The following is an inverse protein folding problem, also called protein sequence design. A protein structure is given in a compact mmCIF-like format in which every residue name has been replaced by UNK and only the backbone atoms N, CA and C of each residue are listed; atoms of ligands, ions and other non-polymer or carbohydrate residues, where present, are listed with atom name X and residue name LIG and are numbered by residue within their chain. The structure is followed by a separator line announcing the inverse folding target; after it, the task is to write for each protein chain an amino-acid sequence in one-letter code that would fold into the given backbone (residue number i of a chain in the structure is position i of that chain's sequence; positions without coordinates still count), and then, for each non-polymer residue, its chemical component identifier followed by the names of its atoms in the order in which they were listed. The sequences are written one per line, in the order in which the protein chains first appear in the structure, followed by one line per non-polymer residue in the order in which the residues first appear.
data_IF_362549821405
#
_entry.id   IF_362549821405
#
_cell.length_a   1.000
_cell.length_b   1.000
_cell.length_c   1.000
_cell.angle_alpha   90.00
_cell.angle_beta   90.00
_cell.angle_gamma   90.00
#
_symmetry.space_group_name_H-M   'P 1'
#
loop_
_entity.id
_entity.type
_entity.pdbx_description
1 polymer ?
#
# COMPACT_ATOMS: atom_id res chain seq x y z
N UNK A 1 -4.80 1.01 -9.32
CA UNK A 1 -3.99 1.03 -8.46
C UNK A 1 -2.82 1.28 -9.16
N UNK A 2 -2.16 0.82 -10.32
CA UNK A 2 -0.75 1.75 -10.87
C UNK A 2 -0.76 3.07 -10.79
N UNK A 3 -1.90 3.46 -11.72
CA UNK A 3 -1.78 5.14 -11.96
C UNK A 3 -1.83 5.86 -10.32
N UNK A 4 -1.91 5.16 -9.16
CA UNK A 4 -2.21 5.95 -7.89
C UNK A 4 -1.02 5.68 -7.51
N UNK A 5 0.02 4.87 -7.42
CA UNK A 5 0.94 4.73 -6.96
C UNK A 5 2.22 5.34 -7.61
N UNK A 6 1.72 5.59 -9.04
CA UNK A 6 2.79 6.55 -9.74
C UNK A 6 2.88 7.87 -8.84
N UNK A 7 1.29 8.39 -8.99
CA UNK A 7 1.25 9.81 -8.71
C UNK A 7 1.86 9.70 -7.32
N UNK A 8 1.88 8.64 -6.20
CA UNK A 8 2.36 8.63 -5.29
C UNK A 8 4.32 9.01 -5.02
N UNK A 9 4.38 7.85 -5.97
CA UNK A 9 6.11 7.79 -6.12
C UNK A 9 6.59 9.24 -6.70
N UNK A 10 6.24 9.41 -7.53
CA UNK A 10 6.80 10.91 -8.48
C UNK A 10 7.44 11.90 -7.89
N UNK A 11 6.45 12.42 -6.82
CA UNK A 11 7.25 13.65 -6.07
C UNK A 11 8.44 13.73 -5.37
N UNK A 12 8.49 12.06 -4.88
CA UNK A 12 9.74 11.37 -4.22
C UNK A 12 11.10 11.83 -4.71
N UNK A 13 12.10 12.35 -4.27
CA UNK A 13 13.08 12.84 -4.68
C UNK A 13 14.13 11.76 -3.42
N UNK A 14 15.11 11.35 -4.44
CA UNK A 14 16.03 10.24 -3.77
C UNK A 14 15.93 8.70 -3.07
N UNK A 15 14.58 8.48 -3.94
CA UNK A 15 14.13 7.55 -3.80
C UNK A 15 15.18 6.48 -3.83
N UNK A 16 16.13 5.48 -3.17
CA UNK A 16 16.19 3.97 -3.66
C UNK A 16 15.83 2.76 -2.76
N UNK A 17 16.12 1.81 -3.33
CA UNK A 17 15.17 0.00 -2.79
C UNK A 17 15.10 -0.24 -1.53
N UNK A 18 16.16 0.72 -0.82
CA UNK A 18 15.79 0.69 0.73
C UNK A 18 14.91 1.25 1.04
N UNK A 19 14.32 1.63 0.82
CA UNK A 19 13.20 2.67 1.10
C UNK A 19 11.79 2.35 0.72
N UNK A 20 11.99 1.09 -0.38
CA UNK A 20 10.23 0.67 -0.31
C UNK A 20 9.97 -0.23 0.67
N UNK A 21 10.22 -0.74 1.40
CA UNK A 21 9.13 -0.82 2.69
C UNK A 21 8.84 0.10 3.30
N UNK A 22 9.28 1.21 3.58
CA UNK A 22 8.61 2.24 4.37
C UNK A 22 8.13 3.38 3.65
N UNK A 23 7.96 3.44 2.47
CA UNK A 23 7.44 4.11 1.34
C UNK A 23 6.15 3.46 1.07
N UNK A 24 5.96 1.66 0.85
CA UNK A 24 4.75 0.80 0.73
C UNK A 24 4.10 1.23 1.46
N UNK A 25 4.42 1.63 3.14
CA UNK A 25 3.55 1.57 3.89
C UNK A 25 3.10 2.84 4.35
N UNK A 26 3.44 3.96 4.24
CA UNK A 26 3.38 5.12 3.80
C UNK A 26 2.40 5.74 2.64
N UNK A 27 2.62 4.92 1.81
CA UNK A 27 1.63 4.40 0.85
C UNK A 27 -0.07 4.53 1.63
N UNK A 28 0.23 3.33 1.93
CA UNK A 28 -0.76 2.51 2.40
C UNK A 28 -1.62 3.03 4.02
N UNK A 29 -0.93 4.07 4.14
CA UNK A 29 -1.49 5.13 5.32
C UNK A 29 -2.66 6.24 4.31
N UNK A 30 -1.47 6.62 2.86
CA UNK A 30 -2.37 8.25 2.73
C UNK A 30 -3.58 7.85 1.47
N UNK A 31 -3.25 6.57 1.48
CA UNK A 31 -4.05 5.53 0.37
C UNK A 31 -5.56 5.07 0.36
N UNK A 32 -5.78 4.54 1.97
CA UNK A 32 -6.64 3.55 2.45
C UNK A 32 -7.84 3.78 2.63
N UNK A 33 -8.42 4.74 2.74
CA UNK A 33 -9.76 5.45 2.16
C UNK A 33 -10.17 5.27 1.08
N UNK A 34 -9.18 5.38 0.24
CA UNK A 34 -9.28 5.49 -1.41
C UNK A 34 -9.69 3.54 -2.09
N UNK A 35 -8.06 3.21 -1.31
CA UNK A 35 -8.46 2.09 -2.03
C UNK A 35 -9.51 1.33 -1.27
N UNK A 36 -9.83 1.23 -0.33
CA UNK A 36 -11.06 1.27 0.56
C UNK A 36 -12.68 1.28 -0.28
N UNK A 37 -12.66 2.48 -0.85
CA UNK A 37 -13.94 3.10 -1.08
C UNK A 37 -14.12 2.59 -2.97
N UNK A 38 -12.66 2.50 -3.82
CA UNK A 38 -12.60 1.86 -4.83
C UNK A 38 -12.62 0.63 -5.09
N UNK A 39 -12.76 -0.26 -4.04
CA UNK A 39 -12.39 -1.64 -4.14
C UNK A 39 -11.76 -2.29 -4.29
N UNK A 40 -10.48 -1.91 -3.90
CA UNK A 40 -9.30 -2.09 -5.01
C UNK A 40 -8.13 -2.39 -3.70
N UNK A 41 -8.70 -3.67 -2.79
CA UNK A 41 -7.54 -3.87 -2.33
C UNK A 41 -7.21 -5.18 -2.61
N UNK A 42 -7.62 -5.59 -3.57
CA UNK A 42 -6.96 -7.30 -3.84
C UNK A 42 -5.55 -6.70 -4.96
N UNK A 43 -6.55 -5.59 -5.86
CA UNK A 43 -5.25 -4.82 -6.80
C UNK A 43 -3.98 -4.34 -5.69
N UNK A 44 -4.32 -3.62 -5.06
CA UNK A 44 -2.95 -3.63 -3.63
C UNK A 44 -2.15 -4.79 -3.53
N UNK A 45 -3.09 -6.21 -3.10
CA UNK A 45 -2.24 -6.98 -2.77
C UNK A 45 -1.39 -7.31 -3.98
N UNK A 46 -2.04 -7.74 -4.79
CA UNK A 46 -1.10 -8.06 -6.23
C UNK A 46 -0.18 -6.67 -6.35
N UNK A 47 -0.15 -5.39 -6.62
CA UNK A 47 0.87 -5.01 -6.43
C UNK A 47 2.00 -4.84 -5.48
N UNK A 48 1.56 -5.32 -4.27
CA UNK A 48 3.05 -5.44 -2.84
C UNK A 48 3.55 -6.93 -3.22
N UNK A 49 2.96 -7.71 -3.81
CA UNK A 49 3.31 -8.81 -4.30
C UNK A 49 4.39 -9.13 -5.50
N UNK A 50 3.88 -8.19 -6.66
CA UNK A 50 4.78 -7.86 -7.66
C UNK A 50 6.09 -7.03 -6.90
N UNK A 51 6.08 -6.35 -6.31
CA UNK A 51 7.19 -5.74 -5.59
C UNK A 51 8.09 -6.81 -4.75
N UNK A 52 7.75 -7.67 -3.65
CA UNK A 52 7.67 -8.68 -3.38
C UNK A 52 8.90 -9.34 -4.10
N UNK A 53 8.11 -9.98 -5.33
CA UNK A 53 8.66 -10.49 -6.23
C UNK A 53 10.29 -10.22 -7.08
N UNK A 54 10.24 -9.02 -6.79
CA UNK A 54 11.86 -8.07 -7.39
C UNK A 54 12.33 -8.03 -6.00
N UNK A 55 11.93 -8.71 -5.05
CA UNK A 55 12.85 -8.60 -3.76
C UNK A 55 12.82 -6.96 -3.02
N UNK A 56 12.16 -5.88 -3.17
CA UNK A 56 12.61 -4.94 -2.88
C UNK A 56 11.85 -4.58 -1.51
N UNK A 57 10.94 -5.52 -1.24
CA UNK A 57 9.97 -5.73 0.49
C UNK A 57 10.30 -7.16 0.86
N UNK A 58 9.62 -7.32 1.97
CA UNK A 58 9.44 -8.54 2.42
C UNK A 58 7.94 -8.82 2.65
N UNK A 59 7.42 -10.24 3.30
CA UNK A 59 6.70 -10.76 3.44
C UNK A 59 5.72 -9.95 4.49
N UNK A 60 6.69 -9.27 5.95
CA UNK A 60 6.35 -8.49 6.79
C UNK A 60 5.82 -7.44 6.63
N UNK A 61 6.35 -6.79 5.27
CA UNK A 61 6.05 -5.83 5.08
C UNK A 61 4.53 -5.20 4.16
N UNK A 62 4.65 -6.28 3.49
CA UNK A 62 3.39 -7.07 2.61
C UNK A 62 2.09 -7.29 3.86
N UNK A 63 2.32 -8.01 4.92
CA UNK A 63 1.65 -7.79 5.90
C UNK A 63 1.04 -6.78 6.56
N UNK A 64 2.38 -5.77 6.90
CA UNK A 64 2.01 -4.89 7.51
C UNK A 64 0.87 -3.77 6.84
N UNK A 65 1.44 -3.54 5.09
CA UNK A 65 0.62 -2.47 4.44
C UNK A 65 -1.06 -3.48 4.15
N UNK A 66 -1.56 -4.51 4.32
CA UNK A 66 -2.62 -4.92 3.88
C UNK A 66 -2.94 -5.14 5.28
N UNK A 67 -2.83 -5.21 6.35
CA UNK A 67 -2.98 -5.16 7.65
C UNK A 67 -3.81 -4.20 7.93
N UNK A 68 -2.99 -2.58 7.59
CA UNK A 68 -3.17 -1.24 7.99
C UNK A 68 -4.32 -0.98 7.35
N UNK A 69 -4.85 -1.52 6.00
CA UNK A 69 -5.68 -1.22 4.95
C UNK A 69 -6.97 -2.07 5.52
N UNK A 70 -6.93 -3.11 6.01
CA UNK A 70 -7.89 -3.90 6.32
C UNK A 70 -8.77 -3.11 8.17
N UNK A 71 -7.56 -3.00 8.68
CA UNK A 71 -8.08 -2.30 10.14
C UNK A 71 -8.89 -0.85 9.52
N UNK A 72 -8.60 -0.11 8.98
CA UNK A 72 -8.88 1.19 8.16
C UNK A 72 -10.45 0.74 7.90
N UNK A 73 -10.66 -0.14 6.49
CA UNK A 73 -12.12 -0.92 6.37
C UNK A 73 -12.76 -1.63 7.72
N UNK A 74 -12.54 -2.20 9.14
CA UNK A 74 -13.30 -2.57 9.68
C UNK A 74 -12.93 -1.00 10.46
N UNK A 75 -12.85 -0.07 10.58
CA UNK A 75 -12.94 0.60 11.84
C UNK A 75 -14.41 1.42 10.81
N UNK A 76 -14.13 1.91 9.44
CA UNK A 76 -15.52 1.92 8.61
C UNK A 76 -16.39 1.85 8.99
N UNK A 77 -16.54 0.31 8.81
CA UNK A 77 -17.95 -0.63 9.16
C UNK A 77 -18.15 -0.10 10.08
N UNK A 78 -17.76 0.54 11.48
CA UNK A 78 -18.29 0.22 12.92
C UNK A 78 -18.89 1.55 13.22
N UNK A 79 -18.59 2.52 12.36
CA UNK A 79 -19.48 3.95 12.54
C UNK A 79 -20.70 3.64 11.56
N UNK A 80 -21.03 2.41 11.11
CA UNK A 80 -22.11 2.58 9.83
C UNK A 80 -22.98 2.11 10.65
#
# INVERSE_FOLDING_TARGET
MMKMWNRFIEPQKGLADRNLPEVCFQFSKARADQIISLDLRNEFAFHLLNILEFQLIDSQCVSKCLGYVDKVKNNNKKIL
#
